data_IF_807000990073
#
_entry.id   IF_807000990073
#
_cell.length_a   1.000
_cell.length_b   1.000
_cell.length_c   1.000
_cell.angle_alpha   90.00
_cell.angle_beta   90.00
_cell.angle_gamma   90.00
#
_symmetry.space_group_name_H-M   'P 1'
#
loop_
_entity.id
_entity.type
_entity.pdbx_description
1 polymer ?
#
# COMPACT_ATOMS: atom_id res chain seq x y z
N UNK A 1 38.71 20.22 -10.78
CA UNK A 1 38.75 19.34 -9.47
C UNK A 1 37.36 18.09 -9.76
N UNK A 2 38.69 16.89 -9.00
CA UNK A 2 37.71 15.74 -9.54
C UNK A 2 37.35 15.54 -7.80
N UNK A 3 35.31 15.59 -8.25
CA UNK A 3 34.80 15.46 -7.04
C UNK A 3 34.43 14.36 -6.75
N UNK A 4 35.93 13.93 -5.89
CA UNK A 4 35.39 12.73 -5.10
C UNK A 4 34.07 12.23 -4.94
N UNK A 5 32.81 11.70 -5.19
CA UNK A 5 32.16 11.33 -4.37
C UNK A 5 32.54 10.17 -3.30
N UNK A 6 31.89 11.21 -1.98
CA UNK A 6 32.51 10.75 -0.77
C UNK A 6 31.65 9.02 -0.45
N UNK A 7 32.13 8.36 0.38
CA UNK A 7 31.99 6.99 0.12
C UNK A 7 31.34 6.83 1.25
N UNK A 8 30.06 5.74 1.27
CA UNK A 8 29.47 4.89 2.14
C UNK A 8 30.53 4.70 3.74
N UNK A 9 31.54 3.48 2.66
CA UNK A 9 32.84 3.44 3.45
C UNK A 9 33.39 4.29 5.11
N UNK A 10 33.08 5.66 4.08
CA UNK A 10 33.64 7.16 5.47
C UNK A 10 32.59 7.44 6.33
N UNK A 11 31.07 6.65 6.29
CA UNK A 11 30.44 7.00 7.22
C UNK A 11 30.44 5.41 7.89
N UNK A 12 30.96 4.80 9.19
CA UNK A 12 31.08 3.64 9.79
C UNK A 12 29.48 3.22 10.68
N UNK A 13 28.79 4.30 10.86
CA UNK A 13 27.85 3.84 11.12
C UNK A 13 26.87 3.97 10.59
N UNK A 14 26.32 4.38 9.33
CA UNK A 14 25.34 4.35 8.24
C UNK A 14 25.86 2.88 7.42
N UNK A 15 27.25 2.60 6.57
CA UNK A 15 27.48 1.03 6.50
C UNK A 15 27.02 0.08 7.40
N UNK A 16 27.22 0.14 8.90
CA UNK A 16 26.60 -0.82 10.09
C UNK A 16 25.33 -1.17 10.31
N UNK A 17 24.51 -0.08 10.23
CA UNK A 17 23.14 -0.05 10.33
C UNK A 17 22.68 -1.04 9.47
N UNK A 18 22.97 -0.84 7.28
CA UNK A 18 22.43 -1.14 6.16
C UNK A 18 22.76 -2.42 6.55
N UNK A 19 24.58 -3.07 7.10
CA UNK A 19 24.67 -4.46 6.96
C UNK A 19 24.17 -5.11 8.12
N UNK A 20 23.57 -4.79 9.02
CA UNK A 20 22.97 -5.46 10.05
C UNK A 20 21.50 -6.10 9.54
N UNK A 21 21.03 -4.87 9.04
CA UNK A 21 19.75 -5.14 8.22
C UNK A 21 19.52 -6.03 7.64
N UNK A 22 20.33 -5.75 6.22
CA UNK A 22 20.66 -6.94 5.62
C UNK A 22 20.87 -8.47 5.46
N UNK A 23 21.71 -8.47 6.65
CA UNK A 23 22.04 -9.44 7.68
C UNK A 23 21.31 -9.95 8.34
N UNK A 24 20.12 -9.62 9.36
CA UNK A 24 19.11 -9.98 9.41
C UNK A 24 17.94 -10.86 8.73
N UNK A 25 17.43 -9.44 7.35
CA UNK A 25 16.35 -9.50 6.73
C UNK A 25 17.05 -11.15 5.84
N UNK A 26 17.80 -11.23 5.46
CA UNK A 26 18.51 -12.72 4.47
C UNK A 26 18.28 -13.83 5.98
N UNK A 27 18.12 -13.18 6.85
CA UNK A 27 18.47 -14.46 8.29
C UNK A 27 16.61 -15.14 8.14
N UNK A 28 16.01 -14.39 8.56
CA UNK A 28 14.41 -13.77 8.38
C UNK A 28 13.80 -13.96 7.35
N UNK A 29 14.01 -14.25 6.36
CA UNK A 29 13.78 -14.48 4.64
C UNK A 29 12.31 -15.44 5.15
N UNK A 30 11.20 -14.81 5.25
CA UNK A 30 9.89 -16.26 5.08
C UNK A 30 9.46 -16.33 3.51
N UNK A 31 10.65 -15.82 2.27
CA UNK A 31 9.97 -16.20 1.04
C UNK A 31 9.45 -17.62 0.89
N UNK A 32 10.51 -18.66 1.27
CA UNK A 32 9.58 -19.93 1.48
C UNK A 32 8.52 -20.38 2.20
N UNK A 33 8.89 -20.14 3.53
CA UNK A 33 7.31 -20.21 3.89
C UNK A 33 6.40 -19.50 3.45
N UNK A 34 6.24 -18.47 3.10
CA UNK A 34 5.10 -17.48 2.37
C UNK A 34 4.81 -18.55 0.76
N UNK A 35 5.77 -18.97 0.06
CA UNK A 35 5.75 -19.65 -1.14
C UNK A 35 4.70 -21.48 -0.48
N UNK A 36 4.99 -22.15 0.60
CA UNK A 36 4.67 -23.10 1.04
C UNK A 36 2.73 -22.80 1.11
N UNK A 37 2.79 -21.86 2.11
CA UNK A 37 1.19 -21.66 2.31
C UNK A 37 0.78 -21.16 1.79
N UNK A 38 1.21 -20.38 0.60
CA UNK A 38 0.15 -20.46 -0.44
C UNK A 38 0.05 -21.54 -1.53
N UNK A 39 1.27 -22.69 -1.85
CA UNK A 39 1.02 -23.50 -1.96
C UNK A 39 -0.72 -24.38 -1.52
N UNK A 40 -0.35 -24.09 -0.20
CA UNK A 40 -1.51 -25.20 0.53
C UNK A 40 -2.76 -24.19 0.85
N UNK A 41 -2.95 -23.54 0.64
CA UNK A 41 -4.23 -22.17 0.91
C UNK A 41 -5.12 -23.22 -0.19
N UNK A 42 -5.88 -23.69 0.65
CA UNK A 42 -7.82 -23.87 0.15
C UNK A 42 -8.83 -22.94 0.79
N UNK A 43 -9.28 -22.22 -0.22
CA UNK A 43 -10.20 -21.24 -0.14
C UNK A 43 -11.47 -22.44 1.58
N UNK A 44 -11.80 -23.32 0.58
CA UNK A 44 -12.78 -24.72 2.21
C UNK A 44 -12.45 -24.46 3.30
N UNK A 45 -10.95 -24.84 3.52
CA UNK A 45 -10.45 -24.96 4.72
C UNK A 45 -10.39 -23.65 5.82
N UNK A 46 -10.90 -22.45 5.35
CA UNK A 46 -10.80 -21.22 5.85
C UNK A 46 -11.95 -20.20 5.97
N UNK A 47 -12.82 -20.90 5.12
CA UNK A 47 -14.30 -19.99 4.78
C UNK A 47 -15.14 -19.63 5.92
N UNK A 48 -15.03 -20.73 6.76
CA UNK A 48 -15.70 -20.50 8.40
C UNK A 48 -15.53 -19.37 9.05
N UNK A 49 -14.01 -18.65 9.03
CA UNK A 49 -13.61 -17.72 10.13
C UNK A 49 -12.76 -16.66 9.36
N UNK A 50 -12.72 -15.50 11.02
CA UNK A 50 -12.22 -14.36 10.43
C UNK A 50 -10.63 -14.89 9.84
N UNK A 51 -9.75 -13.88 9.11
CA UNK A 51 -8.42 -13.80 8.41
C UNK A 51 -8.04 -12.53 9.17
N UNK A 52 -9.24 -11.43 9.91
CA UNK A 52 -8.39 -10.62 10.37
C UNK A 52 -9.25 -9.77 11.49
N UNK A 53 -8.35 -8.91 11.91
CA UNK A 53 -9.84 -8.39 13.19
C UNK A 53 -11.16 -7.94 12.76
N UNK A 54 -11.79 -8.09 13.50
CA UNK A 54 -13.67 -7.74 12.96
C UNK A 54 -13.58 -5.99 12.50
N UNK A 55 -12.61 -5.57 12.80
CA UNK A 55 -12.70 -4.18 12.31
C UNK A 55 -11.74 -4.14 11.12
N UNK A 56 -11.07 -4.88 10.46
CA UNK A 56 -10.50 -4.95 9.14
C UNK A 56 -11.28 -5.81 8.38
N UNK A 57 -12.72 -5.38 8.11
CA UNK A 57 -13.67 -5.69 7.04
C UNK A 57 -14.57 -4.88 6.45
N UNK A 58 -14.61 -5.56 5.11
CA UNK A 58 -15.04 -4.36 4.03
C UNK A 58 -16.36 -3.89 4.12
N UNK A 59 -16.58 -2.66 4.51
CA UNK A 59 -17.51 -1.50 5.24
C UNK A 59 -17.55 -1.72 6.33
N UNK A 60 -17.10 -2.43 7.51
CA UNK A 60 -17.14 -2.42 8.44
C UNK A 60 -17.74 -0.81 9.38
N UNK A 61 -18.31 -0.88 10.32
CA UNK A 61 -19.18 0.26 11.36
C UNK A 61 -20.00 0.75 9.98
N UNK A 62 -20.62 0.33 8.88
CA UNK A 62 -21.46 0.99 8.06
C UNK A 62 -22.94 -0.09 8.19
N UNK A 63 -23.67 1.03 7.70
CA UNK A 63 -24.95 0.27 7.53
C UNK A 63 -25.40 -1.41 7.49
N UNK A 64 -24.13 -1.77 6.20
CA UNK A 64 -24.01 -3.11 5.62
C UNK A 64 -23.68 -4.09 6.84
N UNK A 65 -22.53 -3.19 7.05
CA UNK A 65 -22.41 -4.22 8.57
C UNK A 65 -23.00 -4.96 9.62
N UNK A 66 -23.34 -3.61 9.94
CA UNK A 66 -24.59 -3.96 10.66
C UNK A 66 -25.46 -4.67 10.68
N UNK A 67 -26.27 -4.68 9.65
CA UNK A 67 -27.38 -5.65 8.73
C UNK A 67 -26.84 -6.67 8.40
N UNK A 68 -25.78 -6.99 8.34
CA UNK A 68 -25.06 -8.35 7.74
C UNK A 68 -25.24 -9.88 8.81
N UNK A 69 -25.47 -10.86 8.17
CA UNK A 69 -25.74 -12.08 8.86
C UNK A 69 -24.58 -12.41 9.66
N UNK A 70 -23.98 -13.66 10.49
CA UNK A 70 -22.64 -13.70 10.60
C UNK A 70 -21.72 -14.25 9.37
N UNK A 71 -22.39 -14.85 9.13
CA UNK A 71 -21.98 -15.51 7.70
C UNK A 71 -21.51 -14.43 6.41
N UNK A 72 -22.37 -13.22 6.46
CA UNK A 72 -22.23 -12.17 5.62
C UNK A 72 -20.73 -11.45 5.84
N UNK A 73 -20.53 -11.34 7.57
CA UNK A 73 -19.69 -10.37 8.36
C UNK A 73 -18.38 -11.21 8.03
N UNK A 74 -18.29 -12.69 8.07
CA UNK A 74 -17.25 -13.42 7.75
C UNK A 74 -16.65 -13.38 6.13
N UNK A 75 -17.66 -13.16 5.25
CA UNK A 75 -16.89 -12.76 3.70
C UNK A 75 -16.83 -11.37 4.21
N UNK A 76 -17.68 -10.42 4.59
CA UNK A 76 -16.58 -8.73 4.59
C UNK A 76 -15.46 -8.81 4.98
N UNK A 77 -14.80 -9.50 6.32
CA UNK A 77 -13.98 -9.87 6.32
C UNK A 77 -12.78 -10.58 5.66
N UNK A 78 -13.22 -11.65 5.07
CA UNK A 78 -12.01 -12.12 4.04
C UNK A 78 -11.87 -11.14 2.51
N UNK A 79 -12.80 -10.37 2.31
CA UNK A 79 -13.44 -10.01 1.24
C UNK A 79 -11.88 -8.42 1.36
N UNK A 80 -12.14 -8.02 2.91
CA UNK A 80 -11.33 -6.65 3.28
C UNK A 80 -9.72 -7.30 3.12
N UNK A 81 -9.28 -8.62 3.38
CA UNK A 81 -8.02 -9.06 2.89
C UNK A 81 -7.61 -9.07 1.75
N UNK A 82 -8.48 -9.78 0.70
CA UNK A 82 -8.29 -9.84 -0.72
C UNK A 82 -8.02 -8.82 -1.29
N UNK A 83 -9.02 -7.59 -1.26
CA UNK A 83 -9.22 -5.92 -1.46
C UNK A 83 -7.80 -5.31 -1.34
N UNK A 84 -7.41 -5.40 0.00
CA UNK A 84 -6.58 -4.82 0.41
C UNK A 84 -4.81 -5.31 -0.02
N UNK A 85 -5.04 -6.91 -0.03
CA UNK A 85 -3.39 -7.32 -0.70
C UNK A 85 -3.60 -7.19 -2.20
N UNK A 86 -5.03 -7.11 -2.63
CA UNK A 86 -4.99 -6.69 -3.95
C UNK A 86 -4.29 -5.15 -4.82
N UNK A 87 -4.17 -4.23 -3.55
CA UNK A 87 -3.77 -2.96 -3.38
C UNK A 87 -2.19 -3.20 -3.61
N UNK A 88 -1.85 -3.68 -2.45
CA UNK A 88 -0.62 -4.12 -2.51
C UNK A 88 0.17 -4.73 -3.64
N UNK A 89 -0.55 -5.76 -4.45
CA UNK A 89 0.37 -6.15 -5.47
C UNK A 89 0.55 -5.03 -6.45
N UNK A 90 -0.29 -4.08 -6.55
CA UNK A 90 0.58 -3.03 -7.30
C UNK A 90 1.89 -2.56 -7.26
N UNK A 91 1.85 -2.05 -5.50
CA UNK A 91 3.13 -1.30 -5.09
C UNK A 91 4.03 -1.91 -4.66
N UNK A 92 4.17 -3.21 -4.89
CA UNK A 92 5.31 -4.65 -4.90
C UNK A 92 5.57 -4.30 -6.21
N UNK A 93 4.57 -4.46 -7.56
CA UNK A 93 5.30 -5.02 -8.76
C UNK A 93 6.10 -3.15 -8.91
N UNK A 94 6.29 -1.83 -8.64
CA UNK A 94 6.24 -0.51 -8.94
C UNK A 94 7.82 -0.40 -7.96
N UNK A 95 7.84 -1.09 -6.79
CA UNK A 95 8.99 -1.33 -5.94
C UNK A 95 10.46 -2.25 -6.76
N UNK A 96 9.58 -3.67 -7.04
CA UNK A 96 10.80 -4.43 -7.83
C UNK A 96 11.39 -3.39 -8.88
N UNK A 97 10.54 -2.70 -9.91
CA UNK A 97 11.19 -1.94 -10.90
C UNK A 97 11.87 -0.32 -10.06
N UNK A 98 11.41 -0.03 -9.35
CA UNK A 98 12.07 1.31 -8.78
C UNK A 98 13.31 0.61 -7.84
N UNK A 99 13.62 -0.68 -7.43
CA UNK A 99 14.57 -1.32 -6.88
C UNK A 99 15.82 -1.55 -7.96
N UNK A 100 15.38 -2.05 -8.70
CA UNK A 100 16.33 -1.95 -9.92
C UNK A 100 16.92 -1.03 -10.22
N UNK A 101 15.61 0.28 -11.25
CA UNK A 101 16.61 1.39 -11.59
C UNK A 101 17.33 2.33 -10.39
N UNK A 102 17.15 2.22 -9.49
CA UNK A 102 17.97 2.54 -8.54
C UNK A 102 19.34 1.99 -8.04
N UNK A 103 19.21 0.61 -7.89
CA UNK A 103 20.62 -0.16 -8.12
C UNK A 103 21.41 0.51 -9.32
N UNK A 104 20.55 -0.04 -10.20
CA UNK A 104 21.55 0.65 -11.58
C UNK A 104 21.75 2.20 -11.40
N UNK A 105 21.81 3.13 -10.55
CA UNK A 105 22.37 4.20 -10.38
C UNK A 105 23.45 4.22 -9.34
N UNK A 106 23.04 3.14 -8.41
CA UNK A 106 23.89 3.34 -7.48
C UNK A 106 24.79 2.11 -7.99
N UNK A 107 25.38 1.00 -8.65
CA UNK A 107 25.95 0.37 -9.10
C UNK A 107 26.96 0.69 -9.83
N UNK A 108 27.16 1.80 -10.19
CA UNK A 108 28.34 2.21 -10.89
C UNK A 108 29.89 2.90 -9.60
N UNK A 109 29.55 2.75 -8.43
CA UNK A 109 30.03 2.95 -7.61
C UNK A 109 30.37 1.64 -7.01
N UNK A 110 31.54 1.63 -6.22
CA UNK A 110 31.43 0.41 -5.68
C UNK A 110 31.45 0.05 -4.19
N UNK A 111 30.90 1.36 -3.75
CA UNK A 111 30.77 1.29 -1.94
C UNK A 111 29.39 1.40 -1.89
N UNK A 112 28.46 0.84 -3.07
CA UNK A 112 26.92 0.87 -3.04
C UNK A 112 26.60 -0.33 -2.93
N UNK A 113 27.51 -1.41 -3.39
CA UNK A 113 27.22 -2.77 -3.63
C UNK A 113 26.21 -3.54 -2.40
N UNK A 114 26.71 -3.16 -1.15
CA UNK A 114 25.58 -3.82 -0.14
C UNK A 114 23.98 -3.07 -0.29
N UNK A 115 24.09 -1.73 -0.55
CA UNK A 115 22.78 -1.46 -1.26
C UNK A 115 21.85 -2.75 -2.12
N UNK A 116 23.04 -2.60 -3.50
CA UNK A 116 22.72 -2.68 -4.34
C UNK A 116 21.74 -4.46 -3.86
N UNK A 117 22.85 -5.49 -3.49
CA UNK A 117 22.45 -6.75 -2.65
C UNK A 117 21.18 -6.77 -1.77
N UNK A 118 20.83 -5.57 -0.81
CA UNK A 118 19.62 -5.51 -0.44
C UNK A 118 18.36 -5.38 -1.31
N UNK A 119 18.63 -4.46 -2.18
CA UNK A 119 17.81 -4.02 -2.90
C UNK A 119 17.37 -5.47 -3.84
N UNK A 120 18.34 -6.26 -4.30
CA UNK A 120 18.07 -7.76 -4.83
C UNK A 120 17.13 -8.68 -4.11
N UNK A 121 17.90 -8.67 -2.82
CA UNK A 121 16.60 -9.63 -1.74
C UNK A 121 15.06 -9.00 -1.81
N UNK A 122 15.03 -8.13 -0.94
CA UNK A 122 13.83 -7.39 -1.22
C UNK A 122 12.69 -7.18 -2.57
N UNK A 123 13.74 -7.26 -4.27
CA UNK A 123 13.19 -7.52 -4.79
C UNK A 123 12.67 -9.03 -5.13
N UNK A 124 13.22 -10.43 -4.81
CA UNK A 124 12.96 -11.32 -4.07
C UNK A 124 11.78 -11.84 -3.47
N UNK A 125 12.53 -11.21 -2.50
CA UNK A 125 10.68 -11.21 -1.45
C UNK A 125 9.20 -10.76 -2.07
N UNK A 126 9.56 -9.58 -2.59
CA UNK A 126 8.17 -8.93 -3.41
C UNK A 126 7.62 -9.72 -4.36
N UNK A 127 8.62 -10.76 -5.14
CA UNK A 127 7.56 -11.55 -5.82
C UNK A 127 6.81 -12.81 -5.33
N UNK A 128 7.43 -12.90 -3.81
CA UNK A 128 6.68 -14.39 -3.20
C UNK A 128 5.80 -13.59 -2.91
N UNK A 129 5.70 -12.46 -2.30
CA UNK A 129 4.70 -11.41 -1.79
C UNK A 129 3.37 -11.29 -2.91
N UNK A 130 3.83 -10.59 -4.25
CA UNK A 130 2.69 -11.03 -5.28
C UNK A 130 2.29 -12.03 -5.20
N UNK A 131 2.78 -13.35 -5.43
CA UNK A 131 2.26 -14.53 -5.81
C UNK A 131 1.19 -14.90 -4.80
N UNK A 132 1.15 -14.99 -3.85
CA UNK A 132 0.68 -15.41 -2.37
C UNK A 132 -0.62 -14.56 -2.52
N UNK A 133 -0.71 -13.25 -2.69
CA UNK A 133 -1.93 -12.62 -2.82
C UNK A 133 -2.78 -12.29 -3.58
N UNK A 134 -2.04 -12.77 -4.70
CA UNK A 134 -2.79 -13.57 -6.49
C UNK A 134 -3.44 -14.05 -6.55
N UNK A 135 -2.50 -15.49 -6.07
CA UNK A 135 -2.98 -16.98 -6.01
C UNK A 135 -4.57 -17.29 -4.81
N UNK A 136 -4.23 -16.49 -3.20
CA UNK A 136 -5.40 -16.20 -2.68
C UNK A 136 -6.42 -15.86 -3.26
N UNK A 137 -6.35 -14.43 -3.65
CA UNK A 137 -7.45 -13.35 -3.84
C UNK A 137 -7.75 -13.91 -5.20
N UNK A 138 -7.45 -14.59 -5.87
CA UNK A 138 -8.49 -15.17 -7.28
C UNK A 138 -9.12 -16.48 -6.68
N UNK A 139 -8.83 -17.61 -5.85
CA UNK A 139 -9.05 -18.92 -5.04
C UNK A 139 -10.37 -18.22 -4.76
N UNK A 140 -10.19 -17.37 -4.24
CA UNK A 140 -11.59 -16.69 -3.21
C UNK A 140 -12.47 -16.27 -4.08
N UNK A 141 -12.34 -15.09 -5.00
CA UNK A 141 -13.16 -14.63 -5.84
C UNK A 141 -13.79 -15.44 -7.30
N UNK A 142 -13.23 -16.63 -6.93
CA UNK A 142 -13.68 -17.73 -7.92
C UNK A 142 -14.61 -18.41 -7.35
N UNK A 143 -14.28 -18.69 -6.04
CA UNK A 143 -15.31 -19.56 -5.13
C UNK A 143 -16.68 -19.09 -4.61
N UNK A 144 -16.38 -17.29 -4.69
CA UNK A 144 -17.54 -16.61 -4.12
C UNK A 144 -18.33 -15.98 -4.94
N UNK A 145 -18.19 -15.59 -6.31
CA UNK A 145 -18.25 -14.56 -7.43
C UNK A 145 -18.50 -15.73 -8.46
N UNK A 146 -17.34 -16.67 -9.03
CA UNK A 146 -17.38 -16.89 -10.06
C UNK A 146 -16.46 -15.94 -10.96
N UNK A 147 -16.33 -14.61 -10.69
CA UNK A 147 -15.50 -13.79 -11.63
C UNK A 147 -14.50 -12.82 -10.67
N UNK A 148 -13.84 -12.35 -10.58
CA UNK A 148 -13.08 -11.19 -10.31
C UNK A 148 -13.56 -9.94 -10.00
N UNK A 149 -13.86 -9.50 -8.77
CA UNK A 149 -14.44 -8.12 -8.42
C UNK A 149 -13.19 -6.88 -8.06
N UNK A 150 -12.52 -7.35 -7.25
CA UNK A 150 -11.58 -6.68 -6.57
C UNK A 150 -9.78 -6.97 -7.24
N UNK A 151 -9.65 -7.89 -7.84
CA UNK A 151 -8.56 -8.76 -8.12
C UNK A 151 -8.31 -8.03 -9.30
N UNK A 152 -7.34 -7.30 -9.72
CA UNK A 152 -7.31 -6.93 -11.24
C UNK A 152 -6.10 -7.40 -11.71
N UNK A 153 -6.24 -6.98 -13.72
CA UNK A 153 -4.92 -7.87 -14.05
C UNK A 153 -3.65 -6.90 -13.95
N UNK A 154 -2.44 -7.81 -13.78
CA UNK A 154 -0.90 -7.01 -13.21
C UNK A 154 -0.86 -6.25 -13.73
N UNK A 155 -0.36 -4.68 -13.29
CA UNK A 155 -0.25 -3.13 -13.91
C UNK A 155 1.06 -3.24 -14.07
N UNK A 156 1.66 -2.54 -14.78
CA UNK A 156 3.18 -2.27 -15.16
C UNK A 156 3.51 -1.52 -14.09
N UNK A 157 4.78 -1.03 -14.27
CA UNK A 157 5.26 0.14 -12.90
C UNK A 157 5.14 1.39 -12.83
N UNK A 158 4.33 1.49 -14.46
CA UNK A 158 4.02 3.05 -14.97
C UNK A 158 2.68 3.72 -14.49
N UNK A 159 1.87 2.58 -13.79
CA UNK A 159 0.70 2.84 -13.42
C UNK A 159 0.74 3.70 -11.95
N UNK A 160 -0.62 4.56 -12.09
CA UNK A 160 -1.39 4.79 -10.73
C UNK A 160 -1.12 3.15 -9.88
N UNK A 161 -0.49 3.05 -8.58
CA UNK A 161 -0.44 2.23 -7.81
C UNK A 161 -1.83 2.09 -7.16
N UNK A 162 -2.39 3.47 -6.66
CA UNK A 162 -3.62 3.23 -6.10
C UNK A 162 -4.72 2.98 -7.11
N UNK A 163 -5.00 1.83 -6.83
CA UNK A 163 -6.24 0.96 -8.02
C UNK A 163 -7.36 1.93 -8.07
N UNK A 164 -7.89 2.35 -7.17
CA UNK A 164 -9.01 3.16 -7.01
C UNK A 164 -8.75 4.53 -6.79
N UNK A 165 -8.21 5.51 -7.66
CA UNK A 165 -7.73 6.51 -8.01
C UNK A 165 -8.88 7.91 -8.58
N UNK A 166 -8.59 8.83 -7.86
CA UNK A 166 -9.18 9.81 -8.55
C UNK A 166 -8.76 10.34 -10.09
N UNK A 167 -9.14 9.51 -11.03
CA UNK A 167 -8.13 9.55 -12.18
C UNK A 167 -9.17 9.24 -13.81
N UNK A 168 -8.19 9.84 -14.64
CA UNK A 168 -8.98 9.86 -15.97
C UNK A 168 -7.77 9.64 -17.14
N UNK A 169 -8.31 9.15 -18.44
CA UNK A 169 -7.07 8.63 -19.10
C UNK A 169 -6.24 9.71 -19.48
N UNK A 170 -6.31 10.79 -19.27
CA UNK A 170 -4.81 12.10 -19.43
C UNK A 170 -4.02 12.12 -18.15
N UNK A 171 -4.98 11.81 -17.25
CA UNK A 171 -4.23 11.94 -16.39
C UNK A 171 -3.11 10.41 -15.74
N UNK A 172 -3.33 9.13 -16.62
CA UNK A 172 -2.84 7.79 -16.80
C UNK A 172 -1.74 8.23 -17.19
N UNK A 173 -1.64 8.83 -18.55
CA UNK A 173 -0.92 8.75 -19.90
C UNK A 173 0.13 10.13 -19.13
N UNK A 174 -0.23 11.29 -18.12
CA UNK A 174 0.71 11.81 -17.82
C UNK A 174 1.86 11.31 -16.17
N UNK A 175 1.17 10.82 -15.99
CA UNK A 175 1.28 9.68 -14.86
C UNK A 175 2.68 8.67 -15.09
N UNK A 176 2.61 7.97 -15.88
CA UNK A 176 3.06 6.99 -16.78
C UNK A 176 4.11 7.72 -17.48
N UNK A 177 4.17 8.70 -17.95
CA UNK A 177 5.52 9.82 -18.66
C UNK A 177 6.19 10.24 -16.84
N UNK A 178 5.49 10.70 -16.08
CA UNK A 178 6.38 10.79 -15.05
C UNK A 178 7.55 9.76 -14.33
N UNK A 179 6.85 8.30 -14.24
CA UNK A 179 7.05 7.64 -13.52
C UNK A 179 8.32 6.86 -14.36
N UNK A 180 7.80 6.88 -15.91
CA UNK A 180 8.95 6.58 -16.45
C UNK A 180 10.33 7.50 -16.76
N UNK A 181 10.28 8.65 -16.51
CA UNK A 181 11.58 9.74 -16.47
C UNK A 181 11.71 9.38 -14.82
N UNK A 182 11.03 9.53 -14.29
CA UNK A 182 11.42 9.23 -12.62
C UNK A 182 12.47 8.03 -12.59
N UNK A 183 12.00 6.66 -13.23
CA UNK A 183 12.91 5.47 -13.51
C UNK A 183 14.11 6.07 -14.09
N UNK A 184 14.33 6.44 -15.35
CA UNK A 184 15.57 7.07 -16.34
C UNK A 184 16.17 7.75 -15.04
N UNK A 185 15.69 8.69 -14.63
CA UNK A 185 16.84 9.66 -14.00
C UNK A 185 17.33 9.18 -12.90
N UNK A 186 16.31 8.31 -11.82
CA UNK A 186 17.09 7.83 -10.96
C UNK A 186 18.45 6.66 -11.43
N UNK A 187 17.90 5.92 -12.42
CA UNK A 187 19.16 4.78 -12.92
C UNK A 187 20.25 6.10 -13.49
N UNK A 188 20.37 7.35 -13.15
CA UNK A 188 21.80 8.21 -13.84
C UNK A 188 22.00 9.13 -12.45
N UNK A 189 21.56 9.24 -11.62
CA UNK A 189 21.62 9.82 -10.33
C UNK A 189 21.69 9.37 -9.21
N UNK A 190 22.85 9.29 -8.10
CA UNK A 190 22.18 9.07 -6.93
C UNK A 190 21.77 8.92 -5.87
N UNK A 191 21.32 10.64 -6.25
CA UNK A 191 20.16 11.35 -4.90
C UNK A 191 19.21 11.15 -5.18
N UNK A 192 18.51 11.03 -6.84
CA UNK A 192 17.66 10.66 -7.00
C UNK A 192 17.03 9.08 -7.05
N UNK A 193 17.99 8.21 -6.73
CA UNK A 193 17.88 6.85 -6.92
C UNK A 193 17.42 6.51 -5.41
N UNK A 194 18.47 7.57 -4.36
CA UNK A 194 17.66 7.39 -2.95
C UNK A 194 16.49 7.86 -2.87
N UNK A 195 16.47 9.03 -3.16
CA UNK A 195 14.41 9.69 -3.28
C UNK A 195 13.44 8.33 -3.47
N UNK A 196 13.33 7.68 -4.22
CA UNK A 196 12.38 6.05 -4.18
C UNK A 196 12.31 6.22 -2.96
N UNK A 197 12.88 6.23 -2.45
CA UNK A 197 12.85 5.48 -0.60
C UNK A 197 12.36 6.48 0.07
N UNK A 198 12.37 7.79 0.10
CA UNK A 198 11.88 8.79 0.58
C UNK A 198 10.50 8.25 0.91
N UNK A 199 10.23 8.57 -0.65
CA UNK A 199 8.69 8.03 -0.89
C UNK A 199 8.43 6.60 -0.21
N UNK A 200 8.82 5.71 -0.83
CA UNK A 200 8.67 4.49 -0.05
C UNK A 200 8.29 3.97 0.83
N UNK A 201 9.10 4.59 2.11
CA UNK A 201 9.25 5.22 3.21
C UNK A 201 7.88 5.48 4.28
N UNK A 202 7.60 6.41 3.02
CA UNK A 202 6.51 7.38 3.72
C UNK A 202 5.23 5.93 3.29
N UNK A 203 5.14 5.59 2.37
CA UNK A 203 4.35 4.77 1.87
C UNK A 203 3.79 3.45 2.93
N UNK A 204 5.17 2.98 3.28
CA UNK A 204 5.18 1.90 3.76
C UNK A 204 4.29 2.35 5.01
N UNK A 205 4.97 3.53 6.31
CA UNK A 205 4.27 3.61 7.38
C UNK A 205 3.10 3.57 7.35
N UNK A 206 2.03 3.85 6.46
CA UNK A 206 0.62 3.61 6.56
C UNK A 206 0.40 2.08 6.05
N UNK A 207 1.02 1.51 5.17
CA UNK A 207 1.01 0.11 5.52
C UNK A 207 0.97 -0.67 6.81
N UNK A 208 2.31 -0.09 7.81
CA UNK A 208 2.86 -0.46 9.05
C UNK A 208 1.74 -0.08 9.99
N UNK A 209 0.88 0.79 10.17
CA UNK A 209 -0.09 0.85 11.42
C UNK A 209 -1.01 -0.56 11.15
N UNK A 210 -1.49 -0.37 9.35
CA UNK A 210 -2.76 -1.99 9.48
C UNK A 210 -2.07 -2.86 9.58
N UNK A 211 -0.62 -3.62 8.97
CA UNK A 211 -0.17 -4.46 9.04
C UNK A 211 -0.01 -5.02 10.41
N UNK A 212 0.76 -4.28 11.29
CA UNK A 212 0.90 -4.57 12.72
C UNK A 212 -0.23 -5.45 13.33
N UNK A 213 -1.98 -4.26 12.95
CA UNK A 213 -2.66 -4.70 13.50
C UNK A 213 -3.18 -6.51 12.93
N UNK A 214 -2.73 -6.55 12.01
CA UNK A 214 -3.18 -7.81 11.10
C UNK A 214 -2.07 -8.87 11.91
N UNK A 215 -1.18 -8.86 11.59
CA UNK A 215 0.18 -9.77 12.00
C UNK A 215 0.05 -9.51 13.39
N UNK A 216 -0.83 -9.28 14.57
CA UNK A 216 -1.05 -9.36 15.85
C UNK A 216 -2.13 -10.46 15.66
N UNK A 217 -3.44 -10.38 14.80
CA UNK A 217 -4.33 -11.33 14.76
C UNK A 217 -4.03 -13.06 14.98
N UNK A 218 -2.74 -13.32 13.79
CA UNK A 218 -2.00 -14.39 13.95
C UNK A 218 -1.14 -14.58 15.03
N UNK A 219 -0.65 -13.62 15.64
CA UNK A 219 0.48 -13.75 17.10
C UNK A 219 -0.81 -14.12 17.93
N UNK A 220 -1.79 -13.54 18.05
CA UNK A 220 -2.62 -13.63 19.19
C UNK A 220 -4.01 -15.07 18.87
N UNK A 221 -3.76 -15.80 17.95
CA UNK A 221 -4.64 -16.80 17.24
C UNK A 221 -3.85 -18.21 18.55
N UNK A 222 -5.16 -18.99 18.98
CA UNK A 222 -4.66 -19.86 20.30
C UNK A 222 -4.25 -20.64 20.09
N UNK A 223 -3.84 -21.19 18.29
CA UNK A 223 -2.67 -21.84 18.03
C UNK A 223 -2.66 -21.11 16.57
N UNK A 224 -1.50 -21.09 16.67
CA UNK A 224 -0.83 -20.02 15.63
C UNK A 224 -0.57 -20.91 14.26
N UNK A 225 -0.53 -22.21 14.56
CA UNK A 225 -0.16 -23.06 13.05
C UNK A 225 -1.49 -23.42 13.12
N UNK A 226 -1.96 -23.41 13.30
CA UNK A 226 -3.69 -23.75 13.13
C UNK A 226 -4.63 -22.62 12.47
N UNK A 227 -3.80 -21.01 12.74
CA UNK A 227 -4.66 -20.15 12.39
C UNK A 227 -5.06 -20.03 10.50
N UNK A 228 -5.83 -19.68 9.89
CA UNK A 228 -6.47 -19.58 8.79
C UNK A 228 -4.94 -19.09 8.05
N UNK A 229 -4.59 -19.67 7.15
CA UNK A 229 -3.16 -19.27 5.77
C UNK A 229 -3.63 -18.07 5.49
N UNK A 230 -4.30 -16.92 5.25
CA UNK A 230 -4.22 -15.51 4.83
C UNK A 230 -3.59 -14.49 6.17
N UNK A 231 -4.34 -15.05 7.54
CA UNK A 231 -3.59 -14.57 8.83
C UNK A 231 -2.17 -15.07 8.25
N UNK A 232 -1.98 -15.86 8.61
CA UNK A 232 0.17 -16.84 8.35
C UNK A 232 0.59 -15.98 7.51
N UNK A 233 -0.25 -15.62 6.10
CA UNK A 233 0.27 -14.43 5.22
C UNK A 233 0.76 -12.97 5.45
N UNK A 234 -0.51 -12.37 6.18
CA UNK A 234 -0.32 -11.11 6.48
C UNK A 234 1.33 -11.21 7.73
N UNK A 235 0.99 -11.59 8.82
CA UNK A 235 1.83 -11.85 9.36
C UNK A 235 3.63 -12.14 8.74
N UNK A 236 3.77 -12.80 7.80
CA UNK A 236 5.12 -12.86 7.39
C UNK A 236 5.38 -11.68 6.10
N UNK A 237 3.87 -11.36 6.03
CA UNK A 237 4.67 -9.93 4.99
C UNK A 237 5.20 -8.96 6.06
N UNK A 238 4.42 -8.33 6.97
CA UNK A 238 4.53 -7.64 8.01
C UNK A 238 6.07 -7.78 8.22
N UNK A 239 6.66 -8.85 8.73
CA UNK A 239 8.08 -9.22 8.88
C UNK A 239 9.11 -8.88 7.85
N UNK A 240 8.93 -8.76 6.96
CA UNK A 240 9.38 -8.41 5.43
C UNK A 240 9.59 -6.61 5.42
N UNK A 241 8.39 -6.52 5.05
CA UNK A 241 8.28 -4.86 5.39
C UNK A 241 8.82 -4.52 6.42
N UNK A 242 8.78 -4.83 7.64
CA UNK A 242 9.64 -4.32 8.61
C UNK A 242 11.28 -4.01 8.41
N UNK A 243 11.92 -5.14 7.86
CA UNK A 243 13.00 -5.09 7.51
C UNK A 243 13.58 -3.89 5.97
N UNK A 244 12.09 -3.77 4.97
CA UNK A 244 11.97 -3.23 3.91
C UNK A 244 12.03 -1.55 4.19
N UNK A 245 11.41 -1.71 5.10
CA UNK A 245 10.76 0.11 6.06
C UNK A 245 12.54 0.58 6.36
N UNK A 246 12.99 -0.42 7.19
CA UNK A 246 14.09 0.47 7.67
C UNK A 246 15.53 0.44 6.50
N UNK A 247 15.56 -0.61 5.46
CA UNK A 247 16.59 0.12 4.30
C UNK A 247 15.87 1.24 3.54
N UNK A 248 15.00 1.61 3.53
CA UNK A 248 14.40 2.50 3.02
C UNK A 248 14.61 3.71 3.68
N UNK A 249 14.75 3.81 5.40
CA UNK A 249 15.19 4.97 6.30
C UNK A 249 16.33 4.81 6.00
N UNK A 250 17.43 4.06 6.07
CA UNK A 250 18.43 4.50 5.82
C UNK A 250 19.12 4.56 4.44
N UNK A 251 18.44 4.41 3.28
CA UNK A 251 18.90 4.74 2.13
C UNK A 251 18.29 6.44 1.82
N UNK A 252 17.35 6.42 2.55
CA UNK A 252 16.84 7.50 2.19
C UNK A 252 17.03 8.63 2.95
N UNK A 253 17.33 8.95 4.40
CA UNK A 253 18.15 9.27 5.37
C UNK A 253 19.33 9.05 5.77
N UNK A 254 20.05 8.58 5.65
CA UNK A 254 21.74 8.19 6.34
C UNK A 254 22.24 8.49 4.92
N UNK A 255 22.26 7.53 3.96
CA UNK A 255 23.23 7.70 2.55
C UNK A 255 23.08 8.66 2.32
N UNK A 256 21.82 9.88 2.17
CA UNK A 256 21.96 11.01 1.51
C UNK A 256 23.10 11.76 2.07
N UNK A 257 23.52 11.49 3.64
CA UNK A 257 24.23 12.54 4.48
C UNK A 257 25.50 12.58 3.56
N UNK A 258 25.77 11.14 3.21
CA UNK A 258 27.40 11.15 2.65
C UNK A 258 27.29 11.40 1.08
N UNK A 259 26.07 12.07 0.94
CA UNK A 259 26.30 12.61 -0.55
C UNK A 259 26.35 13.89 -0.59
N UNK A 260 26.94 14.87 -2.06
CA UNK A 260 27.07 16.47 -2.14
C UNK A 260 25.50 16.83 -1.88
N UNK A 261 25.27 18.19 -1.48
CA UNK A 261 23.92 18.86 -1.35
C UNK A 261 22.93 18.54 -2.49
N UNK A 262 21.96 18.49 -2.47
CA UNK A 262 21.00 18.24 -3.77
C UNK A 262 20.97 19.30 -4.09
N UNK A 263 21.03 19.61 -5.50
CA UNK A 263 21.38 20.74 -6.93
C UNK A 263 19.67 21.07 -6.84
N UNK A 264 19.05 21.92 -7.18
CA UNK A 264 17.67 22.72 -7.54
C UNK A 264 16.87 21.87 -8.26
N UNK A 265 17.31 20.83 -9.40
CA UNK A 265 16.59 20.40 -10.22
C UNK A 265 16.50 18.79 -9.14
N UNK A 266 17.53 18.36 -8.50
CA UNK A 266 16.97 16.99 -7.65
C UNK A 266 16.24 17.70 -6.45
N UNK A 267 16.13 18.49 -5.96
CA UNK A 267 15.67 18.70 -4.85
C UNK A 267 14.36 19.27 -5.72
N UNK A 268 13.50 19.50 -6.73
CA UNK A 268 12.94 19.94 -7.02
C UNK A 268 11.84 18.41 -7.41
N UNK A 269 12.49 17.21 -7.80
CA UNK A 269 11.67 15.93 -8.43
C UNK A 269 11.84 15.50 -6.94
N UNK A 270 12.41 15.13 -5.65
CA UNK A 270 12.15 15.01 -4.70
C UNK A 270 11.01 15.03 -4.22
N UNK A 271 10.59 16.34 -4.25
CA UNK A 271 9.82 17.54 -3.05
C UNK A 271 8.20 17.21 -4.25
N UNK A 272 8.47 16.66 -6.19
CA UNK A 272 7.26 16.43 -6.67
C UNK A 272 6.59 15.17 -6.40
N UNK A 273 8.03 13.93 -6.03
CA UNK A 273 8.05 12.81 -5.95
C UNK A 273 6.76 12.51 -4.83
N UNK A 274 7.17 13.20 -3.25
CA UNK A 274 6.33 13.55 -2.36
C UNK A 274 5.26 14.13 -1.90
N UNK A 275 4.87 15.42 -2.84
CA UNK A 275 3.68 15.84 -3.64
C UNK A 275 2.84 14.78 -4.29
N UNK A 276 3.21 13.71 -5.27
CA UNK A 276 2.57 12.96 -5.74
C UNK A 276 1.61 11.89 -4.55
N UNK A 277 3.13 11.56 -3.78
CA UNK A 277 2.36 10.73 -2.35
C UNK A 277 1.23 11.19 -1.76
N UNK A 278 1.35 12.96 -1.49
CA UNK A 278 0.49 13.12 -0.68
C UNK A 278 -0.61 13.25 -1.82
N UNK A 279 -1.11 13.37 -2.82
CA UNK A 279 -2.24 13.36 -3.78
C UNK A 279 -3.13 12.12 -3.49
N UNK A 280 -1.78 11.01 -3.96
CA UNK A 280 -2.38 9.42 -3.79
C UNK A 280 -2.67 9.24 -2.23
N UNK A 281 -2.45 9.79 -1.52
CA UNK A 281 -2.98 9.88 -0.21
C UNK A 281 -3.97 10.28 0.68
N UNK A 282 -4.84 11.25 -0.41
CA UNK A 282 -5.49 12.64 -0.19
C UNK A 282 -6.80 11.77 0.36
N UNK A 283 -6.94 10.87 0.09
CA UNK A 283 -8.61 9.97 -0.15
C UNK A 283 -8.65 9.10 1.50
N UNK A 284 -9.35 9.21 2.01
CA UNK A 284 -9.96 7.86 3.29
C UNK A 284 -10.93 6.90 2.68
N UNK A 285 -11.48 5.65 3.25
CA UNK A 285 -12.62 4.94 2.38
C UNK A 285 -13.26 4.68 3.71
N UNK A 286 -14.16 4.60 3.65
CA UNK A 286 -15.99 4.03 4.39
C UNK A 286 -15.61 2.76 4.17
N UNK A 287 -15.11 1.81 3.13
CA UNK A 287 -15.28 0.49 2.70
C UNK A 287 -14.31 -0.25 2.77
N UNK A 288 -12.87 0.57 3.20
CA UNK A 288 -11.58 -0.48 3.37
C UNK A 288 -11.00 0.95 4.57
N UNK A 289 -10.90 0.23 5.44
CA UNK A 289 -9.93 1.25 6.56
C UNK A 289 -8.27 0.85 6.53
N UNK A 290 -7.44 1.47 6.19
CA UNK A 290 -6.50 1.90 6.08
C UNK A 290 -5.68 1.74 4.53
N UNK A 291 -6.57 1.84 4.28
CA UNK A 291 -6.54 2.24 2.79
C UNK A 291 -7.13 3.70 2.34
N UNK A 292 -6.35 4.56 1.48
CA UNK A 292 -6.45 6.10 0.68
C UNK A 292 -7.35 6.24 -0.40
N UNK A 293 -8.52 5.44 -0.70
CA UNK A 293 -8.92 4.88 -1.86
C UNK A 293 -9.96 6.25 -2.05
N UNK A 294 -10.30 6.74 -3.51
CA UNK A 294 -11.18 7.21 -3.91
C UNK A 294 -12.44 6.67 -4.05
N UNK A 295 -13.12 6.39 -2.80
CA UNK A 295 -14.70 5.47 -2.92
C UNK A 295 -15.24 5.25 -3.90
N UNK A 296 -15.91 6.46 -4.77
CA UNK A 296 -16.44 6.59 -6.17
C UNK A 296 -15.74 5.79 -6.76
N UNK A 297 -14.84 4.95 -7.26
CA UNK A 297 -14.02 4.39 -7.75
C UNK A 297 -14.44 3.04 -7.43
N UNK A 298 -15.01 2.77 -6.35
CA UNK A 298 -15.39 1.46 -5.92
C UNK A 298 -16.75 0.90 -6.13
N UNK A 299 -17.18 2.10 -6.33
CA UNK A 299 -18.97 2.28 -6.51
C UNK A 299 -19.96 0.70 -7.48
N UNK A 300 -19.00 0.48 -8.45
CA UNK A 300 -19.40 -0.44 -9.36
C UNK A 300 -19.02 -1.44 -8.49
N UNK A 301 -18.13 -2.25 -8.38
CA UNK A 301 -17.50 -3.43 -7.51
C UNK A 301 -18.55 -3.45 -6.38
N UNK A 302 -18.44 -2.68 -5.36
CA UNK A 302 -19.98 -2.87 -4.17
C UNK A 302 -20.90 -2.78 -4.53
N UNK A 303 -21.43 -2.10 -5.87
CA UNK A 303 -22.86 -2.75 -6.58
C UNK A 303 -23.11 -4.37 -6.80
N UNK A 304 -22.16 -4.43 -7.34
CA UNK A 304 -21.67 -6.18 -7.76
C UNK A 304 -21.60 -6.70 -6.64
N UNK A 305 -20.87 -6.50 -5.48
CA UNK A 305 -21.07 -7.62 -4.27
C UNK A 305 -22.02 -7.86 -3.85
N UNK A 306 -23.12 -6.81 -3.67
CA UNK A 306 -24.64 -6.39 -3.38
C UNK A 306 -25.87 -6.88 -3.52
N UNK A 307 -25.62 -7.42 -5.21
CA UNK A 307 -25.92 -7.81 -6.38
C UNK A 307 -26.15 -9.48 -6.47
N UNK A 308 -24.84 -9.77 -5.61
CA UNK A 308 -24.44 -11.33 -5.74
C UNK A 308 -25.06 -12.23 -4.94
N UNK A 309 -25.15 -13.53 -5.29
CA UNK A 309 -26.13 -14.28 -4.35
C UNK A 309 -26.14 -14.56 -2.95
N UNK A 310 -24.93 -14.10 -2.57
CA UNK A 310 -24.09 -13.54 -1.07
C UNK A 310 -25.38 -12.49 0.01
N UNK A 311 -25.66 -11.53 -0.45
CA UNK A 311 -26.24 -10.43 -0.43
C UNK A 311 -27.83 -11.01 -1.26
N UNK A 312 -27.70 -11.35 -2.28
CA UNK A 312 -29.13 -10.87 -2.70
C UNK A 312 -30.13 -9.79 -2.73
N UNK A 313 -29.34 -8.52 -2.81
CA UNK A 313 -30.05 -7.30 -2.45
C UNK A 313 -30.88 -6.76 -4.22
N UNK A 314 -32.14 -6.49 -4.58
CA UNK A 314 -32.02 -5.93 -5.80
C UNK A 314 -31.83 -4.74 -6.23
N UNK A 315 -31.93 -4.37 -7.06
CA UNK A 315 -31.67 -2.75 -8.03
C UNK A 315 -31.97 -1.79 -7.08
N UNK A 316 -32.80 -1.91 -6.48
CA UNK A 316 -33.00 -0.71 -5.46
C UNK A 316 -32.37 -0.92 -4.26
N UNK A 317 -32.41 -1.93 -3.53
CA UNK A 317 -31.87 -2.20 -2.23
C UNK A 317 -30.54 -1.90 -1.92
N UNK A 318 -29.73 -2.27 -3.32
CA UNK A 318 -28.38 -2.32 -3.09
C UNK A 318 -28.15 -0.98 -3.44
N UNK A 319 -28.69 0.32 -4.19
CA UNK A 319 -28.69 1.38 -4.49
C UNK A 319 -28.74 2.50 -3.11
N UNK A 320 -29.38 2.00 -2.47
CA UNK A 320 -30.09 2.76 -1.00
C UNK A 320 -28.72 2.28 -0.20
N UNK A 321 -28.77 0.84 0.31
CA UNK A 321 -27.87 0.67 0.69
C UNK A 321 -26.31 1.35 0.86
N UNK A 322 -25.80 1.55 -0.46
CA UNK A 322 -24.86 2.19 -1.23
C UNK A 322 -24.33 3.73 -0.65
N UNK A 323 -25.99 4.40 -0.94
CA UNK A 323 -25.88 5.40 -0.39
C UNK A 323 -26.01 5.72 1.06
N UNK A 324 -26.87 4.82 1.69
CA UNK A 324 -26.29 4.96 3.17
C UNK A 324 -25.17 5.10 3.50
N UNK A 325 -24.28 3.65 3.03
CA UNK A 325 -22.51 3.49 3.66
C UNK A 325 -21.85 4.57 3.15
N UNK A 326 -21.94 5.17 1.97
CA UNK A 326 -20.79 6.32 1.50
C UNK A 326 -21.33 7.67 1.94
N UNK A 327 -22.99 8.20 1.83
CA UNK A 327 -22.43 9.64 2.00
C UNK A 327 -23.39 9.72 3.16
N UNK A 328 -24.23 8.58 4.57
CA UNK A 328 -24.36 9.29 5.67
C UNK A 328 -22.82 9.18 6.61
N UNK A 329 -22.61 9.74 8.32
CA UNK A 329 -21.44 9.02 8.73
C UNK A 329 -21.62 8.13 9.26
N UNK A 330 -20.82 7.45 9.51
CA UNK A 330 -20.87 6.00 10.14
C UNK A 330 -19.17 5.68 11.35
N UNK A 331 -19.67 4.93 11.82
CA UNK A 331 -18.50 4.45 12.79
C UNK A 331 -16.88 4.09 11.89
N UNK A 332 -16.98 2.81 10.72
CA UNK A 332 -16.01 2.93 9.78
C UNK A 332 -15.07 3.83 9.36
N UNK A 333 -15.95 4.91 9.14
CA UNK A 333 -15.95 6.25 8.32
C UNK A 333 -14.79 7.38 9.16
N UNK A 334 -15.46 7.40 10.82
CA UNK A 334 -14.72 7.70 11.38
C UNK A 334 -13.85 7.07 11.60
N UNK A 335 -13.36 5.99 12.31
CA UNK A 335 -11.77 5.29 11.90
C UNK A 335 -11.20 5.16 11.52
N UNK A 336 -11.24 5.47 9.98
CA UNK A 336 -10.46 5.26 8.79
C UNK A 336 -9.80 6.62 8.66
N UNK A 337 -10.68 7.55 9.26
CA UNK A 337 -10.36 9.15 8.95
C UNK A 337 -9.14 9.46 10.24
N UNK A 338 -9.33 8.41 11.29
CA UNK A 338 -8.47 8.84 12.59
C UNK A 338 -6.76 8.01 11.87
N UNK A 339 -7.16 6.68 11.20
CA UNK A 339 -5.99 6.05 10.78
C UNK A 339 -5.36 7.18 9.79
N UNK A 340 -5.76 7.73 8.96
CA UNK A 340 -5.48 8.61 7.64
C UNK A 340 -4.60 9.93 8.38
N UNK A 341 -5.04 10.48 9.87
CA UNK A 341 -4.34 11.14 10.91
C UNK A 341 -3.36 10.82 11.24
N UNK A 342 -3.52 9.20 11.69
CA UNK A 342 -2.47 8.56 12.53
C UNK A 342 -1.09 8.49 11.30
N UNK A 343 -1.32 7.94 10.23
CA UNK A 343 -0.70 7.61 9.13
C UNK A 343 0.39 9.38 8.61
N UNK A 344 -0.50 10.64 8.36
CA UNK A 344 -0.21 12.20 8.58
C UNK A 344 0.52 12.23 9.28
N UNK A 345 0.21 12.08 10.70
CA UNK A 345 1.50 12.36 11.98
C UNK A 345 2.60 11.47 11.56
N UNK A 346 2.49 10.31 11.42
CA UNK A 346 3.63 9.55 11.00
C UNK A 346 4.94 10.19 10.22
N UNK A 347 3.73 10.58 8.69
CA UNK A 347 4.85 10.65 7.72
C UNK A 347 5.48 12.39 7.92
N UNK A 348 5.18 13.25 8.74
CA UNK A 348 5.48 14.45 9.40
C UNK A 348 6.92 13.90 9.74
N UNK A 349 6.68 13.65 11.22
CA UNK A 349 7.62 12.80 11.89
C UNK A 349 8.71 12.12 11.10
N UNK A 350 8.41 11.23 9.81
CA UNK A 350 9.38 10.59 9.14
C UNK A 350 10.61 11.75 8.04
N UNK A 351 9.69 12.86 7.74
CA UNK A 351 10.23 13.47 6.43
C UNK A 351 10.72 14.82 7.46
N UNK A 352 11.12 15.00 8.81
CA UNK A 352 11.55 15.60 9.49
C UNK A 352 12.50 16.45 9.12
N UNK A 353 14.23 15.33 9.42
CA UNK A 353 15.11 15.45 8.75
C UNK A 353 15.18 15.55 7.68
N UNK A 354 14.29 15.92 6.72
CA UNK A 354 14.74 16.02 5.30
C UNK A 354 14.83 17.94 5.29
N UNK A 355 16.16 18.49 4.86
CA UNK A 355 16.26 19.88 4.91
C UNK A 355 15.65 20.60 3.55
N UNK A 356 15.98 19.72 2.64
CA UNK A 356 15.65 19.97 1.16
C UNK A 356 14.08 20.01 0.91
N UNK A 357 13.16 19.62 1.78
CA UNK A 357 12.14 19.44 1.41
C UNK A 357 11.21 20.60 1.62
N UNK A 358 10.45 21.14 0.07
CA UNK A 358 8.83 22.32 0.70
C UNK A 358 8.73 21.95 2.06
N UNK A 359 8.27 23.41 2.63
CA UNK A 359 6.98 23.27 3.87
C UNK A 359 5.99 22.49 3.60
N UNK A 360 5.07 22.48 2.38
CA UNK A 360 4.31 22.00 2.15
C UNK A 360 4.35 20.29 2.41
N UNK A 361 5.24 19.51 1.96
CA UNK A 361 5.62 18.61 2.13
C UNK A 361 5.94 17.97 3.69
N UNK A 362 6.56 18.59 4.22
CA UNK A 362 7.24 18.78 5.92
C UNK A 362 5.57 18.84 6.45
N UNK A 363 4.75 19.34 6.14
CA UNK A 363 3.42 19.10 6.80
C UNK A 363 2.60 18.57 6.45
N UNK A 364 2.80 17.99 5.17
CA UNK A 364 1.42 17.27 4.76
C UNK A 364 0.40 17.98 4.17
N UNK A 365 0.72 18.98 3.66
CA UNK A 365 -0.37 20.07 3.71
C UNK A 365 -1.42 19.70 2.73
N UNK A 366 -1.37 18.74 1.77
CA UNK A 366 -2.29 18.54 0.74
C UNK A 366 -3.08 17.24 1.18
N UNK A 367 -2.29 16.43 2.14
CA UNK A 367 -2.93 15.49 2.68
C UNK A 367 -4.30 16.22 3.77
N UNK A 368 -3.47 16.86 4.41
CA UNK A 368 -3.97 17.22 5.43
C UNK A 368 -5.20 18.68 5.21
N UNK A 369 -5.56 18.56 3.92
CA UNK A 369 -6.79 19.69 3.19
C UNK A 369 -8.06 18.35 3.42
N UNK A 370 -7.83 17.09 3.44
CA UNK A 370 -8.65 16.54 3.43
C UNK A 370 -9.72 16.87 4.83
N UNK A 371 -11.26 16.14 4.91
CA UNK A 371 -12.04 16.02 6.16
C UNK A 371 -13.08 14.97 5.90
N UNK A 372 -13.44 14.98 6.66
CA UNK A 372 -15.23 13.89 7.29
C UNK A 372 -16.36 14.88 6.26
N UNK A 373 -16.20 16.52 6.01
CA UNK A 373 -17.29 16.84 5.77
C UNK A 373 -16.80 17.06 4.23
N UNK A 374 -15.84 17.06 3.94
CA UNK A 374 -15.51 17.21 2.16
C UNK A 374 -15.40 15.52 1.62
N UNK A 375 -15.48 15.14 2.56
CA UNK A 375 -15.22 13.67 2.05
C UNK A 375 -16.83 12.93 1.91
N UNK A 376 -18.07 13.47 2.92
CA UNK A 376 -19.80 13.59 2.74
C UNK A 376 -20.43 14.19 1.89
N UNK A 377 -19.33 15.67 1.39
CA UNK A 377 -19.71 16.21 0.14
C UNK A 377 -19.73 15.62 -1.23
N UNK A 378 -18.01 14.60 -1.58
CA UNK A 378 -17.44 14.13 -2.44
C UNK A 378 -18.57 12.97 -3.06
N UNK A 379 -18.79 12.15 -1.86
CA UNK A 379 -19.64 10.96 -1.77
C UNK A 379 -21.24 11.23 -2.21
N UNK A 380 -21.72 12.53 -1.87
CA UNK A 380 -23.18 12.81 -1.91
C UNK A 380 -23.52 13.25 -3.47
N UNK A 381 -22.36 13.71 -4.17
CA UNK A 381 -22.15 14.17 -5.73
C UNK A 381 -22.01 13.53 -6.26
N UNK A 382 -21.14 12.34 -6.41
CA UNK A 382 -20.65 11.29 -7.40
C UNK A 382 -21.07 10.04 -7.03
N UNK A 383 -22.59 9.99 -5.95
CA UNK A 383 -23.71 8.90 -6.14
C UNK A 383 -24.71 9.79 -6.81
N UNK A 384 -25.07 10.49 -6.64
CA UNK A 384 -26.27 11.06 -7.56
C UNK A 384 -25.70 10.40 -8.92
N UNK A 385 -24.32 10.90 -9.45
CA UNK A 385 -23.94 10.73 -10.98
C UNK A 385 -24.46 9.41 -10.75
N UNK A 386 -23.66 8.25 -10.48
CA UNK A 386 -23.66 6.51 -10.46
C UNK A 386 -25.49 6.40 -10.09
N UNK A 387 -26.00 7.30 -9.33
CA UNK A 387 -27.19 6.35 -10.01
C UNK A 387 -27.86 6.79 -11.02
N UNK A 388 -27.52 7.68 -11.81
CA UNK A 388 -28.39 7.94 -13.07
C UNK A 388 -27.52 7.18 -14.53
N UNK A 389 -26.38 6.96 -14.39
CA UNK A 389 -25.72 5.98 -15.03
C UNK A 389 -26.26 4.53 -14.92
N UNK A 390 -26.75 3.87 -14.43
CA UNK A 390 -26.84 2.05 -13.81
C UNK A 390 -28.23 2.51 -14.14
N UNK A 391 -28.57 2.63 -14.91
CA UNK A 391 -29.92 2.80 -15.33
C UNK A 391 -30.70 2.53 -16.46
#
# INVERSE_FOLDING_TARGET
>A
MQNTIPKLSDNPTTYRKLQINHTRNKQQDHTALMDEATANFRYEDCQNEYWNPEEFSLLYGTVLWEQSSPHQRIILNQLYWVAYYSQIVSAEIATIYFNQTSAAGLYAHEDFRLICDTLDLESSQERAHINAFRTIAKQVEQALFGELIFTYPMRGPFTETMVYADTNALKIWWKKIQLQYFGLISANNIFLACQYFTVRGVRTLNGKLVQHKLSNYYQKYPHPETAPIPAKISYYHFLDESFHFNSSTIISHDVITCLPPPTAFESLVANLGLLGCQRDHFHFSAAINGIFWYDPALYDKIYKLLRSPIFSMSNIDAKEMMRRCFTEESEGLHCSFLTHQEAMASYRVYVEKLDYLWQQNREMSIMGANSLARYLATQKSAFQKFKTYQN
#
